data_IF_168901985408
#
_entry.id   IF_168901985408
#
_cell.length_a   1.000
_cell.length_b   1.000
_cell.length_c   1.000
_cell.angle_alpha   90.00
_cell.angle_beta   90.00
_cell.angle_gamma   90.00
#
_symmetry.space_group_name_H-M   'P 1'
#
loop_
_entity.id
_entity.type
_entity.pdbx_description
1 polymer ?
#
# COMPACT_ATOMS: atom_id res chain seq x y z
N UNK A 1 9.32 8.05 -81.21
CA UNK A 1 8.38 9.55 -80.45
C UNK A 1 7.48 8.77 -79.34
N UNK A 2 7.52 9.39 -78.20
CA UNK A 2 6.57 9.00 -77.49
C UNK A 2 5.79 7.80 -77.25
N UNK A 3 6.08 7.17 -76.60
CA UNK A 3 5.58 5.85 -75.56
C UNK A 3 4.05 6.98 -74.23
N UNK A 4 3.02 6.37 -75.08
CA UNK A 4 2.31 6.70 -74.16
C UNK A 4 2.21 5.92 -72.44
N UNK A 5 2.32 6.04 -71.58
CA UNK A 5 1.88 5.24 -70.10
C UNK A 5 0.15 6.01 -69.75
N UNK A 6 -0.46 4.98 -69.38
CA UNK A 6 -1.27 5.49 -68.49
C UNK A 6 -1.31 4.44 -67.69
N UNK A 7 -2.38 5.21 -66.24
CA UNK A 7 -1.59 4.80 -65.29
C UNK A 7 -2.27 3.57 -64.52
N UNK A 8 -1.86 2.67 -63.94
CA UNK A 8 -2.99 1.37 -63.40
C UNK A 8 -3.15 1.63 -61.60
N UNK A 9 -4.63 2.26 -61.74
CA UNK A 9 -5.49 2.24 -60.74
C UNK A 9 -5.26 1.93 -59.69
N UNK A 10 -4.45 2.09 -58.44
CA UNK A 10 -4.54 1.69 -57.51
C UNK A 10 -5.56 1.61 -56.45
N UNK A 11 -6.54 0.64 -56.40
CA UNK A 11 -7.17 1.17 -55.40
C UNK A 11 -6.95 0.56 -53.98
N UNK A 12 -6.68 1.80 -53.51
CA UNK A 12 -6.39 1.43 -51.76
C UNK A 12 -8.02 1.41 -51.34
N UNK A 13 -7.87 0.23 -50.74
CA UNK A 13 -9.58 -0.09 -50.14
C UNK A 13 -9.02 0.06 -48.06
N UNK A 14 -9.21 1.28 -47.83
CA UNK A 14 -9.42 1.31 -46.77
C UNK A 14 -10.20 0.26 -46.12
N UNK A 15 -9.25 -0.43 -45.39
CA UNK A 15 -10.21 -1.15 -44.58
C UNK A 15 -10.27 -0.22 -43.17
N UNK A 16 -11.57 0.81 -42.63
CA UNK A 16 -12.52 0.80 -41.99
C UNK A 16 -12.10 -0.20 -40.99
N UNK A 17 -11.12 -0.57 -39.67
CA UNK A 17 -11.49 -1.35 -38.50
C UNK A 17 -12.73 -0.79 -37.65
N UNK A 18 -13.80 -1.27 -38.43
CA UNK A 18 -15.31 -0.76 -37.19
C UNK A 18 -14.79 -1.25 -35.67
N UNK A 19 -14.83 -0.62 -35.15
CA UNK A 19 -14.82 -0.24 -34.00
C UNK A 19 -16.31 -1.60 -33.48
N UNK A 20 -16.01 -2.28 -33.05
CA UNK A 20 -17.21 -3.28 -32.41
C UNK A 20 -17.30 -2.61 -31.33
N UNK A 21 -18.02 -1.45 -31.30
CA UNK A 21 -18.74 -1.49 -29.61
C UNK A 21 -19.87 -2.31 -29.64
N UNK A 22 -19.72 -3.39 -28.63
CA UNK A 22 -20.76 -3.61 -28.00
C UNK A 22 -21.83 -3.15 -26.90
N UNK A 23 -22.91 -2.59 -27.82
CA UNK A 23 -24.18 -2.08 -26.99
C UNK A 23 -25.09 -3.24 -26.39
N UNK A 24 -25.02 -3.34 -25.34
CA UNK A 24 -25.80 -4.55 -24.73
C UNK A 24 -25.94 -3.51 -23.29
N UNK A 25 -27.81 -3.17 -23.82
CA UNK A 25 -28.36 -3.17 -22.46
C UNK A 25 -27.80 -2.30 -21.05
N UNK A 26 -28.60 -0.71 -21.03
CA UNK A 26 -29.05 0.09 -20.28
C UNK A 26 -29.68 -0.63 -19.28
N UNK A 27 -29.64 -1.34 -18.10
CA UNK A 27 -29.92 -1.25 -17.10
C UNK A 27 -29.41 -2.07 -15.28
N UNK A 28 -27.95 -1.42 -15.18
CA UNK A 28 -27.33 -1.56 -14.32
C UNK A 28 -26.41 -0.76 -13.97
N UNK A 29 -26.73 -0.11 -13.10
CA UNK A 29 -25.48 0.89 -12.28
C UNK A 29 -24.35 0.16 -12.70
N UNK A 30 -23.37 1.02 -13.13
CA UNK A 30 -22.04 0.69 -13.26
C UNK A 30 -21.19 -0.15 -12.13
N UNK A 31 -21.70 -1.08 -11.82
CA UNK A 31 -20.69 -1.77 -10.53
C UNK A 31 -19.36 -1.81 -11.56
N UNK A 32 -18.82 -1.79 -10.33
CA UNK A 32 -17.01 -1.36 -10.32
C UNK A 32 -16.60 -0.50 -10.28
N UNK A 33 -17.22 0.83 -11.05
CA UNK A 33 -16.97 2.38 -11.19
C UNK A 33 -16.46 2.92 -10.63
N UNK A 34 -15.20 3.67 -10.40
CA UNK A 34 -14.84 4.61 -9.43
C UNK A 34 -14.96 5.82 -10.08
N UNK A 35 -15.53 6.78 -9.96
CA UNK A 35 -15.33 7.94 -10.41
C UNK A 35 -14.77 8.73 -9.93
N UNK A 36 -13.14 9.09 -10.42
CA UNK A 36 -12.02 9.62 -9.79
C UNK A 36 -12.34 11.30 -10.45
N UNK A 37 -12.61 11.32 -12.04
CA UNK A 37 -12.48 12.86 -11.87
C UNK A 37 -13.45 13.74 -11.46
N UNK A 38 -15.08 13.55 -11.49
CA UNK A 38 -16.45 14.21 -10.36
C UNK A 38 -15.63 14.26 -8.83
N UNK A 39 -14.87 13.87 -8.45
CA UNK A 39 -14.83 13.78 -6.93
C UNK A 39 -13.72 15.14 -6.88
N UNK A 40 -12.59 15.69 -7.66
CA UNK A 40 -11.97 16.38 -7.63
C UNK A 40 -12.38 17.53 -7.19
N UNK A 41 -11.57 18.65 -6.46
CA UNK A 41 -12.65 19.60 -6.08
C UNK A 41 -13.49 19.63 -5.06
N UNK A 42 -13.77 18.43 -4.67
CA UNK A 42 -15.31 18.19 -3.73
C UNK A 42 -14.75 17.87 -2.38
N UNK A 43 -13.79 18.29 -2.28
CA UNK A 43 -12.85 17.36 -0.90
C UNK A 43 -13.95 18.04 0.48
N UNK A 44 -14.04 16.93 1.43
CA UNK A 44 -14.63 17.72 2.74
C UNK A 44 -13.89 17.15 3.55
N UNK A 45 -13.56 17.28 4.77
CA UNK A 45 -13.04 16.76 6.46
C UNK A 45 -14.43 16.20 6.57
N UNK A 46 -13.73 14.68 7.03
CA UNK A 46 -14.69 13.22 7.50
C UNK A 46 -14.38 12.81 8.60
N UNK A 47 -15.29 12.90 9.64
CA UNK A 47 -14.88 12.22 11.16
C UNK A 47 -14.80 10.80 11.20
N UNK A 48 -14.15 10.44 12.44
CA UNK A 48 -13.83 9.33 11.98
C UNK A 48 -15.44 8.85 12.84
N UNK A 49 -16.02 8.96 13.41
CA UNK A 49 -17.03 8.52 13.59
C UNK A 49 -18.01 7.93 12.46
N UNK A 50 -17.78 8.84 11.50
CA UNK A 50 -18.82 8.10 10.35
C UNK A 50 -18.72 7.05 9.82
N UNK A 51 -17.29 6.56 10.01
CA UNK A 51 -16.84 5.43 9.91
C UNK A 51 -16.52 3.63 10.29
N UNK A 52 -16.25 4.88 11.55
CA UNK A 52 -15.57 3.80 12.70
C UNK A 52 -16.68 3.74 14.26
N UNK A 53 -17.01 2.93 14.35
CA UNK A 53 -18.08 2.66 15.96
C UNK A 53 -16.60 2.76 17.37
N UNK A 54 -15.54 2.42 17.08
CA UNK A 54 -14.60 2.28 18.29
C UNK A 54 -12.95 2.80 17.62
N UNK A 55 -12.79 3.27 18.97
CA UNK A 55 -10.82 3.41 18.72
C UNK A 55 -10.26 2.92 20.41
N UNK A 56 -9.08 2.23 20.15
CA UNK A 56 -8.45 1.50 21.17
C UNK A 56 -6.58 2.50 20.90
N UNK A 57 -6.74 2.63 22.25
CA UNK A 57 -4.89 2.56 22.53
C UNK A 57 -3.92 2.26 23.11
N UNK A 58 -3.59 0.84 22.43
CA UNK A 58 -2.86 0.12 23.35
C UNK A 58 -1.59 0.49 23.31
N UNK A 59 -1.36 0.70 24.95
CA UNK A 59 0.33 1.15 25.46
C UNK A 59 1.10 -0.33 25.60
N UNK A 60 1.82 -0.61 24.56
CA UNK A 60 3.12 -1.98 24.77
C UNK A 60 3.70 -1.36 25.85
N UNK A 61 4.11 -3.05 26.95
CA UNK A 61 4.59 -3.15 27.84
C UNK A 61 6.35 -2.95 27.19
N UNK A 62 6.62 -1.49 28.30
CA UNK A 62 8.30 -1.34 27.96
C UNK A 62 9.52 -2.06 29.03
N UNK A 63 9.54 -2.84 28.80
CA UNK A 63 10.81 -3.46 29.37
C UNK A 63 12.05 -3.66 28.45
N UNK A 64 13.20 -4.06 29.15
CA UNK A 64 14.72 -4.29 28.62
C UNK A 64 14.46 -5.70 27.35
N UNK A 65 13.95 -6.25 27.29
CA UNK A 65 13.65 -7.37 26.72
C UNK A 65 12.54 -7.49 25.35
N UNK A 66 11.39 -6.08 25.68
CA UNK A 66 10.68 -6.14 24.80
C UNK A 66 10.51 -4.99 24.14
N UNK A 67 11.82 -3.97 24.34
CA UNK A 67 11.75 -2.67 23.16
C UNK A 67 11.54 -3.31 21.71
N UNK A 68 11.22 -2.10 21.55
CA UNK A 68 10.90 -1.85 19.85
C UNK A 68 11.46 -1.58 19.14
N UNK A 69 12.37 -1.35 17.84
CA UNK A 69 13.33 -0.50 17.53
C UNK A 69 11.64 0.44 16.59
N UNK A 70 12.48 0.50 15.12
CA UNK A 70 11.20 1.39 14.24
C UNK A 70 10.31 0.42 13.87
N UNK A 71 9.07 0.71 13.96
CA UNK A 71 7.73 -0.47 13.69
C UNK A 71 7.86 -0.35 11.90
N UNK A 72 7.65 -1.17 11.76
CA UNK A 72 7.70 -1.57 10.79
C UNK A 72 6.65 -2.27 9.65
N UNK A 73 6.04 -3.27 10.90
CA UNK A 73 4.67 -3.55 10.58
C UNK A 73 4.13 -4.15 12.13
N UNK A 74 2.61 -4.61 11.76
CA UNK A 74 1.93 -4.68 12.74
C UNK A 74 0.81 -5.97 12.30
N UNK A 75 0.42 -6.66 13.11
CA UNK A 75 -0.76 -7.82 12.99
C UNK A 75 -1.39 -7.79 13.88
N UNK A 76 -2.42 -7.97 13.62
CA UNK A 76 -3.63 -8.77 15.04
C UNK A 76 -4.00 -9.73 14.71
N UNK A 77 -3.89 -11.21 15.57
CA UNK A 77 -3.92 -12.77 15.41
C UNK A 77 -4.47 -12.92 16.69
N UNK A 78 -5.70 -13.50 17.09
CA UNK A 78 -6.39 -14.16 18.44
C UNK A 78 -5.80 -13.81 19.50
N UNK A 79 -6.36 -12.52 19.39
CA UNK A 79 -6.36 -11.16 20.61
C UNK A 79 -4.82 -10.88 20.88
N UNK A 80 -3.40 -10.85 19.85
CA UNK A 80 -2.40 -10.77 20.29
C UNK A 80 -2.32 -9.55 19.01
N UNK A 81 -1.12 -8.88 19.84
CA UNK A 81 -0.63 -7.81 18.62
C UNK A 81 0.76 -8.15 18.11
N UNK A 82 1.32 -8.29 17.30
CA UNK A 82 2.25 -8.96 16.09
C UNK A 82 3.21 -7.86 15.98
N UNK A 83 4.18 -7.22 16.24
CA UNK A 83 4.91 -6.09 16.29
C UNK A 83 6.00 -6.21 15.25
N UNK A 84 7.02 -6.09 14.14
CA UNK A 84 8.13 -5.90 13.85
C UNK A 84 8.86 -4.97 13.95
N UNK A 85 10.16 -4.79 13.84
CA UNK A 85 10.72 -3.65 14.23
C UNK A 85 12.15 -3.45 12.62
N UNK A 86 12.66 -2.42 13.05
CA UNK A 86 14.06 -2.32 11.91
C UNK A 86 14.99 -3.32 12.28
N UNK A 87 14.75 -4.05 12.96
CA UNK A 87 16.45 -5.20 14.15
C UNK A 87 15.78 -6.66 13.15
N UNK A 88 14.43 -6.19 12.10
CA UNK A 88 14.16 -8.35 11.59
C UNK A 88 13.28 -8.93 12.87
N UNK A 89 12.91 -7.97 13.98
CA UNK A 89 12.32 -8.98 15.22
C UNK A 89 10.57 -8.85 15.34
N UNK A 90 10.22 -9.57 15.85
CA UNK A 90 8.63 -9.75 15.81
C UNK A 90 8.33 -9.76 17.61
N UNK A 91 7.81 -8.55 18.15
CA UNK A 91 7.43 -8.79 19.21
C UNK A 91 5.92 -8.88 19.99
N UNK A 92 5.76 -9.87 20.41
CA UNK A 92 4.19 -10.20 20.64
C UNK A 92 3.58 -9.77 21.82
N UNK A 93 2.54 -9.11 21.66
CA UNK A 93 1.98 -8.67 22.89
C UNK A 93 0.60 -9.28 23.24
N UNK A 94 0.07 -9.24 24.33
CA UNK A 94 -1.55 -9.52 24.36
C UNK A 94 -2.03 -7.92 23.76
N UNK A 95 -3.56 -8.31 23.84
CA UNK A 95 -4.46 -7.56 23.41
C UNK A 95 -4.63 -6.34 24.64
N UNK A 96 -4.12 -6.05 25.78
CA UNK A 96 -3.73 -4.93 26.34
C UNK A 96 -2.46 -4.80 26.41
N UNK A 97 -1.56 -5.32 25.59
CA UNK A 97 -0.41 -4.58 25.30
C UNK A 97 0.91 -5.26 26.24
N UNK A 98 0.17 -6.30 27.17
CA UNK A 98 1.66 -6.92 27.98
C UNK A 98 2.60 -7.95 27.05
N UNK A 99 3.30 -7.36 27.22
CA UNK A 99 4.29 -8.40 26.57
C UNK A 99 4.42 -9.73 27.05
N UNK A 100 4.13 -10.74 25.76
CA UNK A 100 4.36 -12.05 26.12
C UNK A 100 5.47 -12.73 25.56
N UNK A 101 6.31 -12.65 24.57
CA UNK A 101 7.78 -13.07 23.70
C UNK A 101 8.04 -12.34 22.73
N UNK A 102 9.51 -12.72 22.46
CA UNK A 102 9.84 -11.90 21.20
C UNK A 102 10.27 -13.27 19.79
N UNK A 103 10.01 -13.10 18.68
CA UNK A 103 10.33 -14.02 17.94
C UNK A 103 11.65 -13.27 17.33
N UNK A 104 12.85 -14.20 17.29
CA UNK A 104 13.87 -14.06 16.16
C UNK A 104 14.13 -15.38 16.23
N UNK A 105 14.44 -15.31 14.46
CA UNK A 105 15.39 -16.09 14.01
C UNK A 105 16.57 -15.72 13.18
N UNK A 106 16.65 -14.46 13.60
CA UNK A 106 17.77 -13.64 12.49
C UNK A 106 19.45 -13.83 12.47
N UNK A 107 19.55 -14.50 10.99
CA UNK A 107 20.89 -15.16 10.52
C UNK A 107 20.99 -15.99 9.29
N UNK A 108 21.91 -16.53 9.19
CA UNK A 108 22.41 -17.25 7.87
C UNK A 108 21.97 -18.83 7.06
N UNK A 109 21.73 -19.39 8.67
CA UNK A 109 21.40 -20.62 8.56
C UNK A 109 20.30 -20.91 7.65
N UNK A 110 20.46 -22.63 7.50
CA UNK A 110 19.27 -22.59 6.22
C UNK A 110 17.32 -22.51 7.04
N UNK A 111 17.22 -21.88 8.21
CA UNK A 111 16.18 -22.12 9.02
C UNK A 111 16.11 -20.61 9.53
N UNK A 112 17.23 -20.07 9.05
CA UNK A 112 17.06 -18.29 9.82
C UNK A 112 17.25 -17.24 8.75
N UNK A 113 16.64 -16.20 8.88
CA UNK A 113 16.57 -14.78 8.14
C UNK A 113 17.18 -13.86 8.32
N UNK A 114 17.63 -13.22 7.04
CA UNK A 114 18.32 -12.15 7.39
C UNK A 114 17.88 -10.74 7.20
N UNK A 115 16.44 -10.94 6.95
CA UNK A 115 15.18 -9.46 7.07
C UNK A 115 13.97 -10.18 6.99
N UNK A 116 13.72 -9.24 7.34
CA UNK A 116 11.82 -9.56 7.14
C UNK A 116 11.25 -8.50 6.02
N UNK A 117 10.93 -9.27 4.78
CA UNK A 117 9.99 -8.52 3.98
C UNK A 117 8.70 -7.99 4.21
N UNK A 118 7.82 -9.49 4.43
CA UNK A 118 6.72 -8.85 5.17
C UNK A 118 6.69 -10.28 6.03
N UNK A 119 5.78 -10.23 7.46
CA UNK A 119 5.49 -11.77 8.02
C UNK A 119 3.81 -11.70 7.80
N UNK A 120 3.17 -13.30 7.90
CA UNK A 120 1.87 -13.59 7.93
C UNK A 120 1.86 -14.49 9.14
N UNK A 121 0.57 -14.61 9.97
CA UNK A 121 0.33 -15.01 11.16
C UNK A 121 -0.53 -15.74 10.78
N UNK A 122 -0.62 -17.09 11.33
CA UNK A 122 -2.07 -18.02 11.09
C UNK A 122 -3.15 -17.63 12.07
N UNK A 123 -4.58 -17.37 11.39
CA UNK A 123 -4.88 -17.18 12.78
C UNK A 123 -5.61 -18.42 13.43
N UNK A 124 -5.45 -19.66 13.37
CA UNK A 124 -5.52 -20.98 13.56
C UNK A 124 -5.02 -21.66 14.57
N UNK A 125 -3.45 -21.39 14.27
CA UNK A 125 -2.63 -22.09 15.35
C UNK A 125 -1.78 -21.31 15.61
N UNK A 126 -1.61 -19.98 15.40
CA UNK A 126 -0.56 -18.67 15.66
C UNK A 126 0.89 -18.75 15.06
N UNK A 127 1.08 -20.09 14.13
CA UNK A 127 2.12 -20.26 13.01
C UNK A 127 2.34 -18.50 12.65
N UNK A 128 4.05 -18.24 12.28
CA UNK A 128 4.34 -17.07 11.55
C UNK A 128 5.27 -17.85 10.26
N UNK A 129 4.56 -16.46 9.39
CA UNK A 129 5.83 -16.70 8.03
C UNK A 129 6.53 -16.10 7.62
N UNK A 130 7.57 -15.66 7.26
CA UNK A 130 8.31 -15.20 7.14
C UNK A 130 8.85 -14.81 5.61
N UNK A 131 8.59 -14.16 4.57
CA UNK A 131 9.18 -13.64 3.49
C UNK A 131 10.80 -12.64 3.37
N UNK A 132 11.46 -13.62 3.20
CA UNK A 132 12.65 -12.22 3.21
C UNK A 132 13.20 -12.30 1.73
N UNK A 133 14.53 -10.81 1.60
CA UNK A 133 14.40 -10.72 0.80
C UNK A 133 14.65 -11.70 -0.38
N UNK A 134 15.48 -12.64 -0.28
CA UNK A 134 15.90 -13.65 -1.01
C UNK A 134 14.87 -14.38 -1.90
N UNK A 135 13.61 -14.09 -1.38
CA UNK A 135 12.19 -14.61 -1.91
C UNK A 135 11.89 -16.02 -1.43
N UNK A 136 12.30 -16.32 -0.05
CA UNK A 136 12.16 -17.45 0.06
C UNK A 136 11.02 -17.21 1.35
N UNK A 137 9.99 -18.21 1.52
CA UNK A 137 9.17 -18.44 2.66
C UNK A 137 9.05 -19.21 3.29
N UNK A 138 9.79 -18.84 4.85
CA UNK A 138 10.12 -19.76 5.71
C UNK A 138 8.90 -19.97 6.79
N UNK A 139 8.88 -21.23 7.39
CA UNK A 139 7.21 -21.09 8.15
C UNK A 139 7.93 -21.59 9.41
N UNK A 140 7.52 -21.11 10.36
CA UNK A 140 7.54 -21.37 11.75
C UNK A 140 6.18 -21.56 12.66
N UNK A 141 6.34 -22.58 13.73
CA UNK A 141 5.07 -22.44 14.54
C UNK A 141 4.97 -21.97 15.73
N UNK A 142 3.81 -21.96 16.45
CA UNK A 142 3.43 -20.60 17.45
C UNK A 142 4.82 -20.64 18.38
N UNK A 143 5.44 -21.61 18.64
CA UNK A 143 6.53 -21.91 19.48
C UNK A 143 7.89 -21.28 19.04
N UNK A 144 8.01 -21.25 17.39
CA UNK A 144 9.29 -20.59 16.84
C UNK A 144 10.00 -21.70 16.55
N UNK A 145 10.04 -22.87 16.03
CA UNK A 145 10.10 -23.87 15.95
C UNK A 145 10.54 -24.20 14.65
N UNK A 146 11.22 -24.66 13.72
CA UNK A 146 10.89 -24.70 12.25
C UNK A 146 10.27 -25.21 11.43
N UNK A 147 9.42 -25.16 10.54
CA UNK A 147 8.23 -26.43 10.10
C UNK A 147 9.52 -26.67 8.56
N UNK A 148 9.05 -25.15 7.92
CA UNK A 148 9.33 -25.67 6.27
C UNK A 148 10.03 -24.36 5.38
N UNK A 149 11.07 -24.60 4.36
CA UNK A 149 10.96 -22.98 3.80
C UNK A 149 10.71 -23.74 2.60
N UNK A 150 9.94 -23.08 2.04
CA UNK A 150 9.30 -22.32 0.97
C UNK A 150 10.18 -21.59 -0.09
N UNK A 151 10.97 -22.72 -1.07
CA UNK A 151 12.36 -21.45 -1.90
C UNK A 151 11.67 -21.59 -3.44
N UNK A 152 12.85 -21.01 -4.49
CA UNK A 152 12.77 -20.86 -5.75
C UNK A 152 11.22 -20.48 -6.04
N UNK A 153 10.14 -19.26 -5.47
CA UNK A 153 9.72 -17.89 -6.02
C UNK A 153 9.79 -17.76 -7.47
N UNK A 154 9.17 -17.94 -8.33
CA UNK A 154 9.35 -17.35 -9.64
C UNK A 154 10.86 -16.86 -9.79
N UNK A 155 11.70 -17.90 -10.80
CA UNK A 155 13.11 -17.73 -10.67
C UNK A 155 13.39 -16.45 -11.77
N UNK A 156 14.35 -15.68 -11.07
CA UNK A 156 14.37 -14.20 -11.68
C UNK A 156 13.91 -13.11 -11.12
N UNK A 157 12.60 -13.51 -10.56
CA UNK A 157 11.80 -12.42 -9.82
C UNK A 157 11.87 -12.07 -8.20
N UNK A 158 11.76 -10.59 -8.21
CA UNK A 158 11.67 -10.46 -6.60
C UNK A 158 10.54 -10.19 -6.18
N UNK A 159 10.49 -10.92 -5.59
CA UNK A 159 8.81 -11.38 -4.28
C UNK A 159 9.01 -10.08 -3.71
N UNK A 160 8.31 -9.58 -3.11
CA UNK A 160 7.94 -8.21 -2.97
C UNK A 160 6.58 -8.27 -1.20
N UNK A 161 5.83 -9.33 -1.45
CA UNK A 161 5.08 -9.23 -0.30
C UNK A 161 4.18 -10.57 -0.42
N UNK A 162 3.98 -11.46 0.32
CA UNK A 162 2.87 -12.64 0.39
C UNK A 162 1.58 -12.60 0.85
N UNK A 163 0.58 -12.85 0.59
CA UNK A 163 -0.55 -13.21 1.55
C UNK A 163 -1.19 -14.76 1.61
N UNK A 164 -0.97 -15.28 2.27
CA UNK A 164 -2.11 -16.48 2.60
C UNK A 164 -3.60 -16.45 2.54
N UNK A 165 -4.07 -17.12 1.44
CA UNK A 165 -5.61 -17.67 1.84
C UNK A 165 -5.90 -19.07 2.01
N UNK A 166 -6.48 -19.59 2.76
CA UNK A 166 -7.11 -20.71 3.25
C UNK A 166 -5.89 -21.75 2.47
N UNK A 167 -5.23 -22.71 1.65
CA UNK A 167 -4.66 -23.86 1.28
C UNK A 167 -3.78 -23.16 -0.03
N UNK A 168 -3.89 -21.63 -0.10
CA UNK A 168 -2.45 -21.36 -1.10
C UNK A 168 -2.44 -19.75 -0.65
N UNK A 169 -0.90 -19.42 -1.57
CA UNK A 169 -0.56 -18.35 -1.10
C UNK A 169 -0.83 -17.28 -2.33
N UNK A 170 -0.76 -15.59 -1.87
CA UNK A 170 -0.66 -15.35 -3.37
C UNK A 170 0.57 -14.23 -3.41
N UNK A 171 1.79 -14.30 -3.90
CA UNK A 171 2.75 -13.46 -4.21
C UNK A 171 3.00 -12.41 -5.22
N UNK A 172 3.41 -11.02 -4.86
CA UNK A 172 3.61 -10.46 -5.85
C UNK A 172 5.13 -10.09 -5.73
N UNK A 173 5.41 -9.62 -7.06
CA UNK A 173 6.99 -10.06 -7.72
C UNK A 173 7.23 -9.02 -8.62
N UNK A 174 8.04 -8.30 -9.18
CA UNK A 174 8.40 -7.73 -9.63
C UNK A 174 10.12 -8.46 -11.22
N UNK A 175 10.37 -7.74 -11.85
CA UNK A 175 11.60 -8.61 -12.93
C UNK A 175 11.82 -6.86 -13.61
N UNK A 176 13.11 -6.49 -13.67
CA UNK A 176 13.63 -5.44 -14.21
C UNK A 176 14.45 -5.54 -14.83
N UNK A 177 14.15 -5.10 -16.40
CA UNK A 177 15.24 -5.41 -17.44
C UNK A 177 15.83 -3.87 -17.65
N UNK A 178 16.95 -3.79 -18.42
CA UNK A 178 17.42 -2.38 -18.40
C UNK A 178 18.08 -2.49 -19.88
N UNK A 179 18.07 -1.57 -20.53
CA UNK A 179 18.23 -0.99 -22.12
C UNK A 179 19.29 0.43 -21.77
N UNK A 180 19.89 0.95 -22.70
CA UNK A 180 20.70 1.64 -22.81
C UNK A 180 19.30 3.34 -21.83
N UNK A 181 18.35 3.48 -22.43
CA UNK A 181 17.87 4.58 -22.13
C UNK A 181 16.38 4.49 -21.27
N UNK A 182 15.95 3.21 -21.52
CA UNK A 182 14.54 2.38 -20.57
C UNK A 182 14.88 1.54 -19.63
N UNK A 183 13.98 1.85 -18.76
CA UNK A 183 13.89 0.56 -17.80
C UNK A 183 12.78 -0.22 -18.03
N UNK A 184 12.27 -1.42 -18.82
CA UNK A 184 11.41 -2.37 -18.40
C UNK A 184 10.75 -3.02 -16.99
N UNK A 185 9.82 -2.88 -16.68
CA UNK A 185 9.55 -3.47 -15.28
C UNK A 185 8.44 -4.15 -15.69
N UNK A 186 8.52 -6.05 -15.25
CA UNK A 186 7.40 -6.84 -15.11
C UNK A 186 7.11 -6.94 -14.24
N UNK A 187 5.97 -6.17 -13.80
CA UNK A 187 4.71 -6.56 -12.08
C UNK A 187 4.16 -8.20 -12.47
N UNK A 188 4.05 -8.59 -11.63
CA UNK A 188 3.33 -9.99 -11.56
C UNK A 188 2.46 -10.41 -9.84
N UNK A 189 1.81 -10.72 -10.19
CA UNK A 189 0.76 -11.91 -9.26
C UNK A 189 0.64 -12.87 -9.26
N UNK A 190 1.32 -13.64 -8.45
CA UNK A 190 0.83 -15.19 -8.72
C UNK A 190 0.24 -16.08 -7.53
N UNK A 191 -1.02 -16.74 -8.08
CA UNK A 191 -1.66 -17.43 -7.05
C UNK A 191 -0.57 -18.60 -7.10
N UNK A 192 -0.42 -19.48 -5.80
CA UNK A 192 0.51 -20.64 -5.81
C UNK A 192 -0.20 -21.95 -5.06
N UNK A 193 -0.20 -22.50 -4.98
CA UNK A 193 -0.22 -23.81 -3.70
C UNK A 193 0.74 -23.68 -3.08
N UNK A 194 1.16 -24.85 -1.85
CA UNK A 194 2.40 -24.79 -1.24
C UNK A 194 3.39 -25.89 -1.97
N UNK A 195 2.62 -26.18 -2.92
CA UNK A 195 4.02 -27.13 -3.98
C UNK A 195 4.38 -26.70 -5.16
N UNK A 196 4.16 -25.28 -4.82
CA UNK A 196 4.49 -24.12 -5.80
C UNK A 196 3.78 -24.40 -7.23
N UNK A 197 2.72 -25.11 -7.55
CA UNK A 197 1.49 -25.05 -8.61
C UNK A 197 1.03 -23.75 -8.57
N UNK A 198 1.53 -23.29 -9.59
CA UNK A 198 0.73 -21.67 -10.14
C UNK A 198 -1.07 -22.43 -10.46
N UNK A 199 -2.02 -21.85 -9.82
CA UNK A 199 -3.63 -21.56 -9.60
C UNK A 199 -3.71 -20.56 -10.76
N UNK A 200 -2.99 -19.34 -10.78
CA UNK A 200 -3.79 -18.39 -11.46
C UNK A 200 -2.36 -16.97 -11.36
N UNK A 201 -2.13 -16.72 -12.28
CA UNK A 201 -1.43 -15.60 -12.52
C UNK A 201 -1.80 -14.43 -13.47
N UNK A 202 -1.93 -12.87 -12.68
CA UNK A 202 -1.37 -12.14 -13.82
C UNK A 202 -0.32 -11.13 -13.83
N UNK A 203 0.09 -10.88 -14.81
CA UNK A 203 1.53 -9.95 -15.20
C UNK A 203 1.21 -8.70 -15.85
N UNK A 204 1.81 -7.65 -15.50
CA UNK A 204 1.75 -6.65 -16.37
C UNK A 204 3.25 -5.94 -16.57
N UNK A 205 3.39 -5.28 -18.08
CA UNK A 205 4.75 -4.64 -17.96
C UNK A 205 4.24 -3.23 -17.84
N UNK A 206 5.19 -2.56 -17.51
CA UNK A 206 5.58 -1.11 -17.07
C UNK A 206 6.87 -0.42 -17.63
N UNK A 207 7.01 0.16 -18.45
CA UNK A 207 8.04 1.11 -19.26
C UNK A 207 7.83 2.34 -18.75
N UNK A 208 9.19 2.83 -18.14
CA UNK A 208 9.34 3.70 -17.30
C UNK A 208 11.20 4.18 -17.90
N UNK A 209 10.91 5.51 -18.34
CA UNK A 209 12.61 6.57 -18.61
C UNK A 209 13.35 6.41 -17.27
N UNK A 210 14.57 6.33 -17.62
CA UNK A 210 15.55 5.99 -16.25
C UNK A 210 16.34 7.36 -16.20
N UNK A 211 16.70 7.91 -15.32
CA UNK A 211 17.44 9.03 -14.91
C UNK A 211 18.56 8.78 -14.33
N UNK A 212 20.02 9.34 -14.50
CA UNK A 212 21.45 8.98 -14.43
C UNK A 212 22.07 9.76 -13.54
N UNK A 213 22.72 10.14 -12.57
CA UNK A 213 22.86 11.40 -11.67
C UNK A 213 24.44 10.79 -11.34
N UNK A 214 25.50 11.49 -11.39
CA UNK A 214 26.52 11.46 -10.26
C UNK A 214 26.36 11.90 -9.06
N UNK A 215 26.54 11.42 -8.04
CA UNK A 215 26.70 11.78 -6.76
C UNK A 215 27.92 11.35 -5.67
N UNK A 216 28.37 11.94 -5.40
CA UNK A 216 29.30 11.39 -4.47
C UNK A 216 30.75 10.60 -5.05
N UNK A 217 30.68 10.98 -6.27
CA UNK A 217 31.55 9.81 -7.37
C UNK A 217 30.82 8.54 -7.98
N UNK A 218 29.48 8.18 -7.10
CA UNK A 218 28.98 6.97 -7.46
C UNK A 218 27.52 7.67 -8.64
N UNK A 219 27.59 6.57 -9.64
CA UNK A 219 26.38 6.78 -10.33
C UNK A 219 25.18 6.55 -9.67
N UNK A 220 23.81 7.39 -9.97
CA UNK A 220 22.76 7.29 -9.06
C UNK A 220 21.71 6.68 -10.07
N UNK A 221 20.74 5.61 -10.32
CA UNK A 221 20.04 5.40 -11.11
C UNK A 221 18.64 5.74 -10.55
N UNK A 222 17.70 6.57 -10.80
CA UNK A 222 16.43 7.29 -10.77
C UNK A 222 15.51 6.55 -11.18
N UNK A 223 14.25 5.49 -11.35
CA UNK A 223 13.69 4.91 -12.09
C UNK A 223 12.33 4.74 -11.14
N UNK A 224 11.35 4.35 -11.82
CA UNK A 224 9.67 4.18 -11.01
C UNK A 224 10.10 2.63 -11.00
N UNK A 225 9.48 2.65 -9.76
CA UNK A 225 9.10 1.72 -9.51
C UNK A 225 7.81 1.09 -8.58
N UNK A 226 7.04 0.93 -8.93
CA UNK A 226 5.51 0.52 -8.17
C UNK A 226 5.00 -0.86 -8.07
N UNK A 227 5.62 -1.86 -7.36
CA UNK A 227 5.08 -3.24 -7.33
C UNK A 227 3.63 -3.19 -6.93
N UNK A 228 3.02 -3.90 -7.03
CA UNK A 228 1.54 -4.33 -6.44
C UNK A 228 1.42 -4.85 -5.46
N UNK A 229 0.60 -4.29 -4.48
CA UNK A 229 0.70 -3.89 -3.02
C UNK A 229 -0.66 -5.21 -3.03
N UNK A 230 -0.45 -6.34 -2.05
CA UNK A 230 -1.59 -7.34 -2.07
C UNK A 230 -2.32 -6.71 -0.82
N UNK A 231 -3.68 -6.16 -0.90
CA UNK A 231 -4.87 -6.21 0.47
C UNK A 231 -5.57 -7.15 0.54
N UNK A 232 -5.16 -8.28 1.57
CA UNK A 232 -6.59 -8.97 1.82
C UNK A 232 -7.12 -8.30 2.75
N UNK A 233 -8.49 -8.61 2.47
CA UNK A 233 -9.65 -8.43 3.32
C UNK A 233 -10.70 -9.81 3.24
N UNK A 234 -10.39 -10.38 4.43
CA UNK A 234 -11.22 -11.65 4.85
C UNK A 234 -10.74 -12.83 3.27
N UNK A 235 -11.00 -13.34 2.54
CA UNK A 235 -11.03 -14.63 1.72
C UNK A 235 -10.93 -14.13 0.45
N UNK A 236 -10.85 -12.14 0.30
CA UNK A 236 -10.43 -11.98 -1.07
C UNK A 236 -9.27 -11.16 -0.72
N UNK A 237 -8.34 -11.08 -2.43
CA UNK A 237 -7.12 -10.15 -2.07
C UNK A 237 -6.81 -9.32 -3.50
N UNK A 238 -6.72 -8.25 -3.29
CA UNK A 238 -6.95 -6.98 -4.09
C UNK A 238 -5.73 -6.54 -4.19
N UNK A 239 -4.84 -6.23 -5.85
CA UNK A 239 -4.16 -5.62 -6.39
C UNK A 239 -4.18 -4.73 -7.33
N UNK A 240 -3.20 -3.62 -7.52
CA UNK A 240 -3.16 -3.04 -8.53
C UNK A 240 -1.90 -2.49 -8.76
N UNK A 241 -1.36 -2.19 -9.82
CA UNK A 241 -0.12 -1.22 -10.54
C UNK A 241 -0.55 -0.11 -10.96
N UNK A 242 0.58 0.56 -10.35
CA UNK A 242 -0.17 2.63 -11.02
C UNK A 242 -0.09 2.71 -11.82
N UNK A 243 0.33 2.25 -13.25
CA UNK A 243 -0.16 2.18 -14.15
C UNK A 243 -1.62 1.96 -14.97
N UNK A 244 -2.01 1.19 -14.42
CA UNK A 244 -3.50 0.59 -14.01
C UNK A 244 -4.93 1.49 -13.88
N UNK A 245 -5.76 1.59 -14.49
CA UNK A 245 -6.86 2.18 -13.72
C UNK A 245 -7.61 1.16 -13.36
N UNK A 246 -7.05 -0.19 -13.36
CA UNK A 246 -8.38 -1.54 -12.80
C UNK A 246 -7.71 -1.79 -11.43
N UNK A 247 -8.40 -2.29 -10.16
CA UNK A 247 -8.01 -3.19 -9.37
C UNK A 247 -8.74 -4.60 -8.97
N UNK A 248 -7.54 -5.62 -9.65
CA UNK A 248 -8.23 -7.02 -9.63
C UNK A 248 -8.37 -6.95 -8.39
N UNK A 249 -8.97 -8.54 -8.11
CA UNK A 249 -9.15 -9.34 -7.02
C UNK A 249 -8.96 -10.22 -7.59
N UNK A 250 -8.41 -11.48 -6.81
CA UNK A 250 -8.40 -12.88 -6.35
C UNK A 250 -8.91 -13.39 -5.62
N UNK A 251 -10.12 -14.46 -5.77
CA UNK A 251 -10.98 -15.17 -4.42
C UNK A 251 -10.53 -15.99 -4.06
N UNK A 252 -11.62 -16.81 -2.78
CA UNK A 252 -10.88 -18.17 -2.35
C UNK A 252 -10.79 -19.48 -2.89
N UNK A 253 -10.56 -19.36 -4.42
CA UNK A 253 -10.31 -20.19 -5.65
C UNK A 253 -8.90 -19.95 -5.96
N UNK A 254 -8.34 -18.85 -5.57
CA UNK A 254 -7.12 -18.31 -6.43
C UNK A 254 -8.00 -17.63 -8.11
N UNK A 255 -8.63 -17.59 -8.18
CA UNK A 255 -9.17 -16.96 -9.70
C UNK A 255 -9.40 -15.13 -9.32
N UNK A 256 -8.55 -15.18 -10.47
CA UNK A 256 -8.24 -13.34 -10.69
C UNK A 256 -9.33 -13.10 -11.51
N UNK A 257 -10.25 -11.54 -11.31
CA UNK A 257 -11.16 -10.65 -11.94
C UNK A 257 -10.97 -9.52 -11.86
N UNK A 258 -11.31 -8.75 -12.39
CA UNK A 258 -11.39 -6.81 -12.58
C UNK A 258 -12.43 -6.91 -11.18
N UNK A 259 -12.40 -5.82 -10.87
CA UNK A 259 -13.00 -5.70 -9.54
C UNK A 259 -13.54 -4.27 -9.34
N UNK A 260 -12.35 -3.70 -9.78
CA UNK A 260 -12.71 -2.23 -10.04
C UNK A 260 -11.78 -1.38 -11.00
N UNK A 261 -12.99 -0.26 -11.71
CA UNK A 261 -12.04 0.92 -12.71
C UNK A 261 -11.85 1.93 -12.52
N UNK A 262 -10.99 2.77 -12.11
CA UNK A 262 -10.79 3.95 -11.99
C UNK A 262 -11.10 4.78 -12.99
N UNK A 263 -11.97 5.62 -13.45
CA UNK A 263 -12.42 6.87 -14.00
C UNK A 263 -11.75 8.01 -13.81
N UNK A 264 -10.20 7.88 -15.04
CA UNK A 264 -9.86 9.20 -13.77
C UNK A 264 -9.78 10.67 -15.27
N UNK A 265 -10.63 10.78 -16.64
CA UNK A 265 -11.55 11.01 -17.05
C UNK A 265 -10.28 12.39 -18.05
N UNK A 266 -10.14 13.40 -17.71
CA UNK A 266 -9.68 14.37 -18.19
C UNK A 266 -8.16 14.51 -17.92
N UNK A 267 -7.88 13.75 -16.13
CA UNK A 267 -6.89 13.69 -15.65
C UNK A 267 -6.22 12.85 -15.37
N UNK A 268 -6.35 11.69 -16.84
CA UNK A 268 -5.73 10.31 -16.99
C UNK A 268 -4.31 10.98 -16.88
N UNK A 269 -3.52 9.55 -16.18
CA UNK A 269 -1.75 10.19 -16.56
C UNK A 269 -1.45 9.42 -18.17
N UNK A 270 -0.43 10.36 -18.36
CA UNK A 270 0.18 10.23 -19.62
C UNK A 270 0.52 8.39 -19.51
N UNK A 271 0.68 7.92 -20.71
CA UNK A 271 1.62 6.36 -20.29
C UNK A 271 3.15 7.21 -21.00
N UNK A 272 4.42 6.17 -20.19
CA UNK A 272 5.68 6.27 -20.62
C UNK A 272 6.47 7.13 -20.04
N UNK A 273 5.64 8.11 -19.09
CA UNK A 273 6.76 9.21 -18.57
C UNK A 273 8.07 8.79 -17.87
N UNK A 274 8.69 9.62 -18.05
CA UNK A 274 10.03 9.68 -17.52
C UNK A 274 9.95 9.88 -15.72
N UNK A 275 11.06 9.70 -15.50
CA UNK A 275 10.76 10.28 -13.55
C UNK A 275 10.63 11.08 -13.41
N UNK A 276 11.30 12.60 -13.77
CA UNK A 276 10.94 13.82 -13.46
C UNK A 276 10.27 14.33 -14.12
N UNK A 277 9.38 14.44 -15.39
CA UNK A 277 7.49 14.01 -15.76
C UNK A 277 7.07 13.19 -14.38
N UNK A 278 6.74 12.41 -14.25
CA UNK A 278 6.24 11.47 -13.48
C UNK A 278 6.34 12.11 -11.89
N UNK A 279 7.31 12.72 -11.23
CA UNK A 279 7.39 13.13 -10.33
C UNK A 279 7.00 14.58 -10.29
N UNK A 280 6.53 15.28 -11.32
CA UNK A 280 6.55 16.35 -11.05
C UNK A 280 5.38 17.08 -10.56
N UNK A 281 5.24 17.66 -9.15
CA UNK A 281 3.79 18.25 -8.89
C UNK A 281 3.41 19.00 -9.20
N UNK A 282 3.91 19.52 -10.37
CA UNK A 282 3.20 21.16 -11.20
C UNK A 282 1.99 20.45 -12.35
N UNK A 283 2.07 18.91 -12.49
CA UNK A 283 0.95 18.20 -13.39
C UNK A 283 -0.67 18.43 -13.28
N UNK A 284 -1.27 17.93 -14.07
CA UNK A 284 -2.59 17.96 -13.26
C UNK A 284 -3.25 16.11 -13.59
N UNK A 285 -1.94 15.32 -13.91
CA UNK A 285 -2.73 13.70 -13.94
C UNK A 285 -2.73 12.84 -12.51
N UNK A 286 -3.75 11.91 -12.26
CA UNK A 286 -3.80 11.84 -10.68
C UNK A 286 -3.37 10.33 -10.73
N UNK A 287 -2.94 9.59 -9.96
CA UNK A 287 -1.82 8.30 -9.92
C UNK A 287 -2.77 7.80 -8.48
N UNK A 288 -2.95 6.59 -8.13
CA UNK A 288 -3.30 5.74 -6.84
C UNK A 288 -2.45 5.19 -6.34
N UNK A 289 -1.83 5.79 -5.46
CA UNK A 289 -0.74 4.47 -4.63
C UNK A 289 -1.20 2.92 -5.16
N UNK A 290 -0.04 1.98 -4.79
CA UNK A 290 -0.37 0.59 -5.56
C UNK A 290 -1.24 0.22 -4.03
N UNK A 291 -0.46 0.90 -2.67
CA UNK A 291 -0.87 0.40 -1.34
C UNK A 291 -2.91 0.74 -0.98
N UNK A 292 -3.41 0.41 -0.64
CA UNK A 292 -4.42 0.78 0.67
C UNK A 292 -5.39 0.30 1.11
N UNK A 293 -6.37 0.50 2.28
CA UNK A 293 -6.70 -0.22 3.49
C UNK A 293 -8.28 -0.62 2.46
N UNK A 294 -9.03 -1.82 3.05
CA UNK A 294 -10.31 -2.08 3.16
C UNK A 294 -11.21 -2.97 4.53
N UNK A 295 -12.09 -2.39 4.35
CA UNK A 295 -13.00 -2.83 5.22
C UNK A 295 -14.44 -3.14 4.66
N UNK A 296 -15.16 -3.32 5.53
CA UNK A 296 -16.76 -4.07 4.75
C UNK A 296 -17.32 -3.43 4.12
N UNK A 297 -17.10 -1.84 4.57
CA UNK A 297 -17.96 -0.81 3.64
C UNK A 297 -17.31 0.03 2.48
N UNK A 298 -15.78 0.24 3.09
CA UNK A 298 -15.29 1.07 2.75
C UNK A 298 -13.24 0.76 2.31
N UNK A 299 -13.19 1.27 1.02
CA UNK A 299 -11.54 1.03 0.58
C UNK A 299 -11.10 3.15 0.65
N UNK A 300 -9.90 2.85 1.78
CA UNK A 300 -9.38 3.81 1.46
C UNK A 300 -8.01 3.93 0.61
N UNK A 301 -8.05 5.05 0.37
CA UNK A 301 -7.13 5.43 -1.04
C UNK A 301 -6.17 6.36 -0.86
N UNK A 302 -5.10 5.96 -1.22
CA UNK A 302 -4.16 7.58 -1.28
C UNK A 302 -3.68 8.13 -2.83
N UNK A 303 -4.42 9.18 -3.29
CA UNK A 303 -3.84 9.64 -4.15
C UNK A 303 -3.10 10.71 -3.83
N UNK A 304 -2.27 10.69 -5.54
CA UNK A 304 -1.17 11.58 -5.68
C UNK A 304 -2.43 12.51 -6.75
N UNK A 305 -2.55 13.47 -5.84
CA UNK A 305 -3.29 14.85 -7.04
C UNK A 305 -2.36 15.56 -8.05
N UNK A 306 -1.11 16.04 -7.56
CA UNK A 306 -0.32 16.84 -7.98
C UNK A 306 -0.75 18.63 -7.93
N UNK A 307 -0.74 18.88 -9.09
CA UNK A 307 -1.68 20.64 -8.75
C UNK A 307 -2.91 20.92 -8.61
N UNK A 308 -3.36 19.65 -8.59
CA UNK A 308 -4.95 19.81 -7.84
C UNK A 308 -5.08 19.31 -6.37
N UNK A 309 -4.38 18.93 -6.12
CA UNK A 309 -3.74 18.84 -4.32
C UNK A 309 -4.89 20.08 -4.05
N UNK A 310 -5.77 20.46 -2.77
CA UNK A 310 -6.22 21.52 -1.96
C UNK A 310 -5.36 22.10 -1.48
N UNK A 311 -5.08 21.08 -0.40
CA UNK A 311 -4.15 21.55 0.28
C UNK A 311 -2.77 20.73 0.58
N UNK A 312 -2.00 21.50 -0.15
CA UNK A 312 -0.88 20.60 -0.14
C UNK A 312 0.34 20.76 0.75
N UNK A 313 0.93 19.75 1.63
CA UNK A 313 1.77 19.84 2.64
C UNK A 313 2.59 20.21 2.42
N UNK A 314 4.08 21.56 2.68
CA UNK A 314 5.12 21.97 2.28
C UNK A 314 6.37 21.84 3.26
N UNK A 315 6.89 21.30 3.07
CA UNK A 315 8.63 20.90 3.95
C UNK A 315 9.38 21.50 3.66
N UNK A 316 10.29 22.59 3.85
CA UNK A 316 11.65 23.14 3.73
C UNK A 316 12.44 22.18 4.56
N UNK A 317 13.30 21.38 3.81
CA UNK A 317 14.77 21.01 5.06
C UNK A 317 15.94 21.70 3.87
N UNK A 318 17.10 21.91 5.15
CA UNK A 318 18.53 22.35 4.30
C UNK A 318 19.09 20.77 4.09
N UNK A 319 19.63 20.85 2.72
CA UNK A 319 20.80 20.29 2.27
C UNK A 319 22.05 20.31 2.72
N UNK A 320 23.03 19.68 2.42
CA UNK A 320 24.52 19.64 2.96
C UNK A 320 24.96 20.68 2.61
N UNK A 321 24.51 20.67 1.21
CA UNK A 321 25.11 21.99 0.63
C UNK A 321 24.64 22.89 1.24
N UNK A 322 23.99 23.70 2.55
CA UNK A 322 22.95 24.54 3.15
C UNK A 322 22.17 25.08 2.08
N UNK A 323 22.12 24.61 0.84
CA UNK A 323 20.59 24.97 0.23
C UNK A 323 18.91 24.75 0.70
N UNK A 324 18.36 25.26 0.79
CA UNK A 324 16.81 25.02 0.68
C UNK A 324 16.46 23.85 -0.20
N UNK A 325 16.02 23.10 0.32
CA UNK A 325 15.00 21.75 -0.81
C UNK A 325 13.93 22.27 0.16
N UNK A 326 13.03 22.24 -1.01
CA UNK A 326 11.70 22.50 -0.72
C UNK A 326 10.88 20.73 -1.15
N UNK A 327 10.72 20.46 -0.26
CA UNK A 327 9.62 19.33 -0.29
C UNK A 327 7.99 19.31 -0.72
N UNK A 328 7.16 18.94 -1.51
CA UNK A 328 5.62 19.43 -1.46
C UNK A 328 4.93 18.25 -1.60
N UNK A 329 4.19 17.79 -1.15
CA UNK A 329 3.54 16.71 -0.57
C UNK A 329 2.50 17.05 -1.23
N UNK A 330 1.57 16.66 -2.20
CA UNK A 330 0.56 16.24 -2.60
C UNK A 330 -0.47 15.19 -2.88
N UNK A 331 0.09 14.45 -2.07
CA UNK A 331 -0.86 13.30 -1.72
C UNK A 331 -1.97 13.99 -1.00
N UNK A 332 -3.13 12.93 -1.17
CA UNK A 332 -4.59 12.99 -0.81
C UNK A 332 -4.95 11.72 -0.78
N UNK A 333 -6.00 11.55 0.65
CA UNK A 333 -6.57 10.39 1.14
C UNK A 333 -7.91 10.78 0.44
N UNK A 334 -8.63 9.64 0.27
CA UNK A 334 -9.65 9.64 -0.43
C UNK A 334 -10.86 8.03 0.14
N UNK A 335 -11.88 8.62 0.46
CA UNK A 335 -12.75 7.25 0.98
C UNK A 335 -13.79 6.84 -0.43
N UNK A 336 -13.69 5.40 -0.38
CA UNK A 336 -14.75 5.05 -1.22
C UNK A 336 -15.70 4.33 -0.68
N UNK A 337 -16.94 4.35 -1.09
CA UNK A 337 -18.12 3.93 0.21
C UNK A 337 -18.66 2.22 -1.27
N UNK A 338 -18.55 1.21 -0.89
CA UNK A 338 -18.57 0.23 -1.68
C UNK A 338 -20.23 -0.03 -1.83
N UNK A 339 -21.10 -0.05 -1.49
CA UNK A 339 -22.34 0.41 -1.46
C UNK A 339 -22.87 1.17 -2.04
N UNK A 340 -22.52 2.59 -1.90
CA UNK A 340 -22.90 3.88 -2.58
C UNK A 340 -22.54 4.07 -3.70
N UNK A 341 -20.67 3.70 -4.04
CA UNK A 341 -20.34 3.60 -5.31
C UNK A 341 -19.87 5.08 -5.24
N UNK A 342 -19.46 5.93 -4.26
CA UNK A 342 -18.93 7.05 -4.35
C UNK A 342 -17.48 7.65 -3.78
N UNK A 343 -16.64 8.37 -4.61
CA UNK A 343 -15.50 8.72 -3.89
C UNK A 343 -15.14 10.05 -3.61
N UNK A 344 -14.99 10.20 -1.98
CA UNK A 344 -14.78 11.27 -1.71
C UNK A 344 -13.20 12.05 -1.18
N UNK A 345 -12.81 12.42 -1.78
CA UNK A 345 -11.01 13.21 -1.21
C UNK A 345 -11.58 13.69 0.38
N UNK A 346 -10.30 13.58 0.96
CA UNK A 346 -10.15 14.29 2.22
C UNK A 346 -9.47 15.60 2.30
N UNK A 347 -10.10 16.85 2.70
CA UNK A 347 -9.85 17.62 3.35
C UNK A 347 -8.94 17.80 4.95
N UNK A 348 -7.52 18.63 4.99
CA UNK A 348 -7.12 18.29 6.07
C UNK A 348 -7.69 18.21 7.57
N UNK A 349 -8.44 17.66 8.27
CA UNK A 349 -9.21 18.29 9.46
C UNK A 349 -8.31 19.48 10.07
N UNK A 350 -7.07 19.75 10.06
CA UNK A 350 -6.26 20.45 10.45
C UNK A 350 -5.05 20.72 9.42
N UNK A 351 -4.57 21.99 9.60
CA UNK A 351 -3.61 22.36 8.90
C UNK A 351 -1.71 21.98 8.97
N UNK A 352 -1.31 20.66 7.66
CA UNK A 352 -0.46 19.97 7.90
C UNK A 352 -0.79 18.93 8.40
N UNK A 353 -2.03 18.18 8.96
CA UNK A 353 -2.70 17.13 9.26
C UNK A 353 -3.26 16.28 8.44
N UNK A 354 -3.17 14.94 7.99
CA UNK A 354 -4.22 14.02 7.33
C UNK A 354 -4.64 12.92 7.62
N UNK A 355 -5.75 12.51 7.08
CA UNK A 355 -6.70 11.48 7.55
C UNK A 355 -8.37 12.01 8.27
N UNK A 356 -8.64 11.02 8.50
CA UNK A 356 -10.26 11.31 9.30
C UNK A 356 -9.93 12.31 10.69
N UNK A 357 -10.80 13.27 10.93
CA UNK A 357 -11.15 14.11 12.01
C UNK A 357 -11.47 13.45 13.21
N UNK A 358 -10.36 12.76 14.36
CA UNK A 358 -10.99 11.87 15.80
C UNK A 358 -11.90 13.08 16.38
N UNK A 359 -13.05 12.50 16.18
CA UNK A 359 -13.87 12.84 16.93
C UNK A 359 -14.65 12.29 17.99
N UNK A 360 -14.19 10.85 18.39
CA UNK A 360 -14.80 9.63 19.10
C UNK A 360 -14.59 9.77 20.34
N UNK A 361 -12.90 9.96 20.75
CA UNK A 361 -12.57 10.15 22.06
C UNK A 361 -11.54 11.62 22.22
N UNK A 362 -10.98 12.16 21.19
CA UNK A 362 -9.89 12.64 21.19
C UNK A 362 -8.41 12.32 20.35
N UNK A 363 -7.38 13.04 20.81
CA UNK A 363 -6.54 12.64 19.77
C UNK A 363 -5.92 13.21 18.53
N UNK A 364 -5.32 12.13 17.67
CA UNK A 364 -4.52 12.42 16.19
C UNK A 364 -5.71 12.07 15.11
N UNK A 365 -5.48 12.67 14.35
CA UNK A 365 -6.28 12.19 13.02
C UNK A 365 -5.84 10.91 12.51
N UNK A 366 -6.82 10.24 12.21
CA UNK A 366 -6.39 9.06 11.77
C UNK A 366 -6.43 8.49 10.58
N UNK A 367 -5.86 7.81 10.02
CA UNK A 367 -5.49 7.37 8.44
C UNK A 367 -4.82 5.65 8.58
N UNK A 368 -5.52 4.35 8.37
CA UNK A 368 -4.82 3.45 8.98
C UNK A 368 -2.99 3.12 7.56
N UNK A 369 -2.26 2.85 8.64
CA UNK A 369 -0.84 2.08 8.03
C UNK A 369 -0.90 0.84 7.91
N UNK A 370 -1.68 -0.03 8.71
CA UNK A 370 -2.03 -1.45 8.33
C UNK A 370 -3.23 -2.08 8.77
N UNK A 371 -3.68 -3.21 8.59
CA UNK A 371 -4.96 -3.50 8.42
C UNK A 371 -4.60 -4.96 9.19
N UNK A 372 -6.12 -5.01 9.86
CA UNK A 372 -6.18 -6.67 10.62
C UNK A 372 -7.16 -7.15 9.45
N UNK A 373 -7.21 -8.96 10.14
CA UNK A 373 -7.62 -9.95 9.24
C UNK A 373 -9.03 -9.67 9.44
N UNK A 374 -10.11 -8.94 10.26
CA UNK A 374 -11.02 -8.54 10.38
C UNK A 374 -11.61 -7.32 9.94
N UNK A 375 -10.48 -6.57 9.39
CA UNK A 375 -10.38 -5.48 8.70
C UNK A 375 -10.47 -4.20 9.48
N UNK A 376 -10.08 -4.73 10.95
CA UNK A 376 -9.46 -3.54 12.20
C UNK A 376 -8.54 -2.32 11.38
N UNK A 377 -8.59 -1.46 11.50
CA UNK A 377 -7.61 -0.27 10.90
C UNK A 377 -6.64 0.59 11.91
N UNK A 378 -5.68 0.10 11.26
CA UNK A 378 -4.30 0.12 12.78
C UNK A 378 -3.25 0.96 12.61
N UNK A 379 -3.28 1.83 12.97
CA UNK A 379 -1.74 2.68 13.29
C UNK A 379 -1.04 2.83 14.41
N UNK A 380 -0.06 3.22 14.53
CA UNK A 380 0.57 3.64 15.88
C UNK A 380 1.00 5.04 15.96
N UNK A 381 1.99 5.58 17.79
CA UNK A 381 2.33 6.87 17.64
C UNK A 381 3.64 6.59 18.48
N UNK A 382 4.51 6.90 18.51
CA UNK A 382 5.44 6.61 19.25
C UNK A 382 5.25 7.38 20.79
N UNK A 383 5.56 7.12 21.88
CA UNK A 383 5.42 7.58 23.09
C UNK A 383 5.81 9.05 23.39
N UNK A 384 6.38 9.97 22.74
CA UNK A 384 7.46 11.06 22.15
C UNK A 384 6.03 11.92 21.77
N UNK A 385 5.71 11.37 20.65
CA UNK A 385 4.49 12.16 19.64
C UNK A 385 3.45 12.34 20.54
N UNK A 386 2.85 11.58 21.20
CA UNK A 386 2.17 11.83 22.53
C UNK A 386 1.78 12.57 23.68
N UNK A 387 2.94 12.78 23.95
CA UNK A 387 3.65 13.61 25.07
C UNK A 387 3.65 14.83 24.20
N UNK A 388 4.53 15.26 23.14
CA UNK A 388 4.00 16.65 22.67
C UNK A 388 2.87 17.16 21.87
N UNK A 389 2.30 16.03 21.48
CA UNK A 389 0.52 16.35 21.20
C UNK A 389 -0.27 16.66 22.14
N UNK A 390 -0.33 16.56 23.78
CA UNK A 390 -0.87 16.94 24.66
C UNK A 390 -0.10 18.29 24.96
N UNK A 391 0.64 18.32 25.23
CA UNK A 391 1.08 19.63 25.58
C UNK A 391 0.79 20.56 24.84
N UNK A 392 0.81 20.67 23.19
CA UNK A 392 -0.03 21.56 22.48
C UNK A 392 -1.07 21.64 22.30
N UNK A 393 -1.90 20.75 22.91
CA UNK A 393 -3.43 20.54 22.85
C UNK A 393 -4.09 20.59 24.52
N UNK A 394 -4.33 21.32 25.59
CA UNK A 394 -4.09 20.94 26.86
C UNK A 394 -5.15 20.79 26.66
N UNK A 395 -6.48 21.01 26.22
CA UNK A 395 -7.89 20.55 26.05
C UNK A 395 -8.50 19.71 26.09
N UNK A 396 -7.80 18.45 25.66
CA UNK A 396 -7.74 17.23 24.90
C UNK A 396 -7.65 16.22 26.32
N UNK A 397 -8.84 15.96 26.89
CA UNK A 397 -8.27 15.27 28.39
C UNK A 397 -8.22 14.17 27.67
N UNK A 398 -8.52 13.39 26.93
CA UNK A 398 -8.09 11.71 26.44
C UNK A 398 -6.13 11.95 26.29
N UNK A 399 -5.74 12.80 25.78
CA UNK A 399 -4.44 12.65 25.42
C UNK A 399 -3.78 13.22 26.32
N UNK A 400 -3.78 14.01 27.02
CA UNK A 400 -3.69 14.45 28.65
C UNK A 400 -3.67 13.39 29.78
N UNK A 401 -4.70 12.50 29.51
CA UNK A 401 -4.44 11.24 30.72
C UNK A 401 -3.42 10.50 29.82
N UNK A 402 -3.60 9.87 28.73
CA UNK A 402 -2.66 9.16 28.06
C UNK A 402 -1.09 9.41 28.09
N UNK A 403 -0.97 10.51 27.96
CA UNK A 403 0.39 11.41 28.00
C UNK A 403 0.53 11.13 29.52
N UNK A 404 0.35 11.44 30.15
CA UNK A 404 0.55 11.16 31.43
C UNK A 404 1.21 9.70 32.51
N UNK A 405 0.90 8.73 31.88
CA UNK A 405 0.91 7.57 31.80
C UNK A 405 2.42 7.02 31.03
N UNK A 406 3.02 7.97 29.92
CA UNK A 406 3.95 7.52 28.85
C UNK A 406 5.11 8.75 30.08
N UNK A 407 6.44 7.80 29.55
CA UNK A 407 7.67 8.60 28.99
C UNK A 407 7.86 8.45 27.82
N UNK A 408 8.72 9.05 27.15
CA UNK A 408 9.46 9.51 26.11
C UNK A 408 10.01 8.34 25.54
N UNK A 409 10.42 7.19 25.82
CA UNK A 409 11.53 6.08 25.78
C UNK A 409 10.39 4.64 26.49
N UNK A 410 8.95 5.08 26.37
CA UNK A 410 8.12 3.74 26.22
C UNK A 410 7.92 3.39 24.77
N UNK A 411 7.49 2.34 24.75
CA UNK A 411 7.24 1.57 23.11
C UNK A 411 6.12 2.15 23.03
N UNK A 412 6.41 2.31 21.47
CA UNK A 412 4.60 2.45 20.65
C UNK A 412 3.47 2.49 21.24
N UNK A 413 2.39 3.62 21.07
CA UNK A 413 1.25 3.27 21.16
C UNK A 413 0.36 2.78 20.11
N UNK A 414 -0.13 1.42 20.07
CA UNK A 414 -0.80 1.24 19.28
C UNK A 414 -2.37 1.78 19.05
N UNK A 415 -2.31 2.07 18.06
CA UNK A 415 -4.12 2.76 17.46
C UNK A 415 -5.11 1.53 16.91
N UNK A 416 -6.15 0.82 17.29
CA UNK A 416 -6.74 0.16 16.67
C UNK A 416 -8.25 1.08 16.53
N UNK A 417 -8.76 1.15 15.32
CA UNK A 417 -9.94 1.25 14.87
C UNK A 417 -10.93 -0.04 14.61
N UNK A 418 -11.91 0.39 14.67
CA UNK A 418 -13.44 -0.50 14.43
C UNK A 418 -14.54 -0.21 13.47
N UNK A 419 -13.88 -0.71 12.30
CA UNK A 419 -14.63 -0.07 11.39
C UNK A 419 -16.39 -0.21 11.61
N UNK A 420 -17.49 0.54 11.00
CA UNK A 420 -18.69 0.30 11.04
C UNK A 420 -19.52 -0.39 9.53
#
# INVERSE_FOLDING_TARGET
MKLNQWPRIITVTAICCAVISCSSNSDNSRKGLIDVESAVGKGSVVNLSEIASDIKYVRLETKAESVIGNVWNVKLSKGKIYVSDNKYTISIFSEDGKFIKKFSRVGRGPEEYVDISTFQVNDTDGGIEILDRSGRIIRYDAEGNFIEVIDKLYQKARSQSFVRISDFFISSWYINSRSEDQSETKYGVTAYRDSLDILNEKTITSYSGMKTQQIDGGMMVFMRMDPPSLIKYKDEVKFMVSECDTIFGIDSKGQISDKYVLSYGKYQAPKGMDFDSFTNNETSFITLATGFNETERHMLFNFNLRALAPEPIVRTSKGRDGKEDVNKNTNVYAIFDKRKGDLKFLNQPQKDKTGFKEDIIGGFPFWPRFTGNQGELINFRNAIDIIIEAEKNPDDTFMNELASMLTENDNPVIIIVTPK
#
